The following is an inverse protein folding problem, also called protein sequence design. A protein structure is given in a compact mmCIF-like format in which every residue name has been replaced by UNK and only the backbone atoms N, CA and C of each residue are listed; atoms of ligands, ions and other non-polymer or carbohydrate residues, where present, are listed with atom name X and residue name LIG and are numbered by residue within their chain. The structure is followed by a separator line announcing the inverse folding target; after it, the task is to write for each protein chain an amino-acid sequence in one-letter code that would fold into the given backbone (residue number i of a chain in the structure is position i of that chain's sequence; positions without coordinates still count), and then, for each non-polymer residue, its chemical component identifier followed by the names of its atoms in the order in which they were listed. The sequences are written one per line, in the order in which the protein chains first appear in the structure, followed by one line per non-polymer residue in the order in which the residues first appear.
data_IF_636201381010
#
_entry.id   IF_636201381010
#
_cell.length_a   1.000
_cell.length_b   1.000
_cell.length_c   1.000
_cell.angle_alpha   90.00
_cell.angle_beta   90.00
_cell.angle_gamma   90.00
#
_symmetry.space_group_name_H-M   'P 1'
#
loop_
_entity.id
_entity.type
_entity.pdbx_description
1 polymer ?
#
# COMPACT_ATOMS: atom_id res chain seq x y z
N UNK A 1 -15.09 30.08 -3.84
CA UNK A 1 -13.84 29.43 -3.51
C UNK A 1 -14.34 27.79 -3.92
N UNK A 2 -14.01 27.34 -5.44
CA UNK A 2 -14.54 26.24 -5.36
C UNK A 2 -13.63 25.03 -4.55
N UNK A 3 -14.13 24.03 -3.62
CA UNK A 3 -13.85 22.94 -3.02
C UNK A 3 -13.00 22.15 -4.06
N UNK A 4 -11.89 22.03 -4.47
CA UNK A 4 -11.20 20.88 -5.39
C UNK A 4 -11.36 19.76 -4.48
N UNK A 5 -12.54 19.07 -4.58
CA UNK A 5 -12.86 17.46 -3.83
C UNK A 5 -11.42 16.51 -4.39
N UNK A 6 -10.80 16.07 -3.28
CA UNK A 6 -9.95 15.58 -3.66
C UNK A 6 -10.82 14.07 -4.38
N UNK A 7 -10.23 13.64 -5.50
CA UNK A 7 -10.40 12.67 -6.31
C UNK A 7 -10.56 11.05 -5.41
N UNK A 8 -9.82 11.06 -4.33
CA UNK A 8 -9.61 10.45 -3.40
C UNK A 8 -10.02 10.23 -2.02
N UNK A 9 -10.96 9.21 -1.59
CA UNK A 9 -11.38 8.90 -0.11
C UNK A 9 -11.43 7.96 0.31
N UNK A 10 -10.70 7.93 1.45
CA UNK A 10 -10.45 7.04 2.36
C UNK A 10 -12.04 6.78 3.43
N UNK A 11 -12.55 6.23 3.19
CA UNK A 11 -13.90 5.93 4.13
C UNK A 11 -13.73 4.97 5.26
N UNK A 12 -14.12 5.09 6.32
CA UNK A 12 -13.89 3.98 7.35
C UNK A 12 -15.38 2.89 7.53
N UNK A 13 -15.26 1.44 6.98
CA UNK A 13 -16.48 1.10 7.20
C UNK A 13 -15.76 -0.48 7.81
N UNK A 14 -16.65 -0.66 8.96
CA UNK A 14 -16.82 -1.81 10.21
C UNK A 14 -15.39 -1.89 10.55
N UNK A 15 -14.38 -0.90 10.84
CA UNK A 15 -13.27 -1.48 11.82
C UNK A 15 -12.26 -1.72 10.12
N UNK A 16 -12.95 -1.29 8.84
CA UNK A 16 -11.79 -1.39 7.75
C UNK A 16 -11.34 -0.05 7.31
N UNK A 17 -10.65 0.37 6.46
CA UNK A 17 -10.40 1.39 5.51
C UNK A 17 -10.66 1.06 3.98
N UNK A 18 -11.83 1.52 3.41
CA UNK A 18 -12.16 1.20 2.12
C UNK A 18 -11.18 2.81 1.42
N UNK A 19 -11.10 2.39 -0.07
CA UNK A 19 -10.25 3.47 -0.59
C UNK A 19 -11.17 3.96 -2.04
N UNK A 20 -11.56 5.16 -2.64
CA UNK A 20 -12.20 5.42 -2.93
C UNK A 20 -11.30 6.38 -4.60
N UNK A 21 -11.85 6.43 -5.34
CA UNK A 21 -11.03 7.13 -6.36
C UNK A 21 -12.08 7.28 -7.62
N UNK A 22 -12.37 8.51 -7.49
CA UNK A 22 -13.63 9.50 -8.28
C UNK A 22 -14.81 8.96 -8.65
N UNK A 23 -15.35 9.03 -7.05
CA UNK A 23 -16.59 8.18 -5.85
C UNK A 23 -16.25 6.87 -6.77
N UNK A 24 -16.10 6.32 -6.88
CA UNK A 24 -15.89 4.62 -6.76
C UNK A 24 -14.61 4.17 -5.99
N UNK A 25 -15.51 2.68 -5.51
CA UNK A 25 -14.53 2.11 -4.62
C UNK A 25 -13.16 1.17 -5.49
N UNK A 26 -11.91 1.52 -5.10
CA UNK A 26 -10.86 0.90 -5.47
C UNK A 26 -9.93 -0.35 -4.53
N UNK A 27 -10.37 -0.12 -3.47
CA UNK A 27 -9.75 -1.26 -2.55
C UNK A 27 -10.74 -1.31 -1.55
N UNK A 28 -11.18 -2.33 -0.82
CA UNK A 28 -12.12 -2.67 0.23
C UNK A 28 -11.41 -3.32 1.32
N UNK A 29 -11.89 -2.92 2.24
CA UNK A 29 -11.47 -4.01 3.61
C UNK A 29 -9.77 -3.81 4.08
N UNK A 30 -9.44 -2.54 3.61
CA UNK A 30 -8.14 -2.04 4.66
C UNK A 30 -8.09 -2.51 5.56
N UNK A 31 -7.39 -3.48 6.69
CA UNK A 31 -6.85 -3.54 8.12
C UNK A 31 -5.38 -3.69 8.08
N UNK A 32 -4.76 -3.50 9.20
CA UNK A 32 -3.86 -4.06 9.48
C UNK A 32 -3.50 -5.42 9.85
N UNK A 33 -2.59 -5.77 9.30
CA UNK A 33 -2.40 -7.75 9.98
C UNK A 33 -1.22 -7.22 10.03
N UNK A 34 -0.60 -8.35 11.93
CA UNK A 34 0.23 -9.05 12.46
C UNK A 34 0.58 -10.55 12.05
N UNK A 35 1.36 -10.92 11.99
CA UNK A 35 1.46 -11.97 11.71
C UNK A 35 1.26 -13.28 12.71
N UNK A 36 0.25 -14.37 12.40
CA UNK A 36 -0.54 -14.85 13.23
C UNK A 36 -1.20 -14.19 13.97
N UNK A 37 -1.70 -13.10 14.09
CA UNK A 37 -2.66 -11.95 14.52
C UNK A 37 -4.04 -11.97 13.80
N UNK A 38 -4.85 -11.80 13.82
CA UNK A 38 -5.98 -11.34 12.72
C UNK A 38 -6.81 -10.73 14.02
N UNK A 39 -6.01 -9.41 13.45
CA UNK A 39 -6.47 -8.09 14.71
C UNK A 39 -8.18 -7.63 14.11
N UNK A 40 -8.82 -8.34 15.54
CA UNK A 40 -10.26 -8.32 15.70
C UNK A 40 -10.24 -7.20 16.23
N UNK A 41 -10.66 -5.64 15.52
CA UNK A 41 -9.97 -4.35 15.48
C UNK A 41 -11.66 -4.20 16.47
N UNK A 42 -11.79 -4.22 17.58
CA UNK A 42 -13.29 -3.58 18.08
C UNK A 42 -13.75 -1.97 17.80
N UNK A 43 -12.82 -1.25 17.74
CA UNK A 43 -12.78 0.22 17.68
C UNK A 43 -12.12 0.85 16.15
N UNK A 44 -12.40 1.82 15.17
CA UNK A 44 -11.48 2.26 14.21
C UNK A 44 -11.77 3.90 14.87
N UNK A 45 -10.73 4.37 15.46
CA UNK A 45 -10.99 5.84 15.34
C UNK A 45 -10.16 6.78 14.43
N UNK A 46 -11.02 7.44 13.58
CA UNK A 46 -10.43 8.60 12.56
C UNK A 46 -10.24 9.85 12.93
N UNK A 47 -8.40 10.08 13.52
CA UNK A 47 -8.14 11.24 13.68
C UNK A 47 -7.54 11.78 12.21
N UNK A 48 -8.73 12.86 11.94
CA UNK A 48 -8.42 13.86 10.64
C UNK A 48 -7.62 14.79 11.49
N UNK A 49 -6.59 15.04 10.56
CA UNK A 49 -5.75 16.36 10.54
C UNK A 49 -5.83 16.83 9.36
N UNK A 50 -5.09 18.34 9.28
CA UNK A 50 -5.29 19.45 8.29
C UNK A 50 -3.96 18.80 7.03
N UNK A 51 -3.28 17.43 7.24
CA UNK A 51 -2.74 17.16 6.67
C UNK A 51 -2.83 15.70 6.40
N UNK A 52 -3.00 15.06 6.83
CA UNK A 52 -3.19 13.33 6.74
C UNK A 52 -4.54 12.68 7.31
N UNK A 53 -4.62 10.96 7.00
CA UNK A 53 -6.14 10.52 8.17
C UNK A 53 -4.82 9.73 8.74
N UNK A 54 -5.25 9.48 10.50
CA UNK A 54 -5.06 8.33 11.48
C UNK A 54 -5.99 7.85 11.92
N UNK A 55 -5.50 6.28 11.42
CA UNK A 55 -6.70 5.23 11.57
C UNK A 55 -6.14 4.32 12.87
N UNK A 56 -7.37 4.30 13.94
CA UNK A 56 -6.31 3.53 15.01
C UNK A 56 -7.24 1.93 15.47
N UNK A 57 -6.45 1.33 15.15
CA UNK A 57 -7.24 -0.13 15.24
C UNK A 57 -6.89 -0.75 16.82
N UNK A 58 -7.67 -1.36 17.72
CA UNK A 58 -7.51 -1.40 18.62
C UNK A 58 -7.63 -3.09 18.88
N UNK A 59 -6.65 -3.48 19.22
CA UNK A 59 -6.53 -4.97 19.87
C UNK A 59 -7.02 -5.89 21.23
N UNK A 60 -6.64 -4.43 21.82
CA UNK A 60 -6.87 -4.53 23.20
C UNK A 60 -7.14 -2.94 24.41
N UNK A 61 -6.76 -3.14 25.40
CA UNK A 61 -6.61 -1.61 26.22
C UNK A 61 -5.34 -0.78 26.02
N UNK A 62 -3.94 -1.88 25.06
CA UNK A 62 -2.72 -1.31 25.60
C UNK A 62 -2.37 -2.03 24.09
N UNK A 63 -2.39 -2.57 24.17
CA UNK A 63 -1.92 -2.97 21.99
C UNK A 63 -2.77 -2.35 20.86
N UNK A 64 -2.59 -1.40 19.88
CA UNK A 64 -3.21 -1.07 18.64
C UNK A 64 -2.10 -0.56 18.00
N UNK A 65 -2.97 -0.77 16.51
CA UNK A 65 -2.19 -0.28 15.33
C UNK A 65 -2.53 0.70 14.76
N UNK A 66 -2.06 1.68 14.75
CA UNK A 66 -2.09 2.87 13.95
C UNK A 66 -1.90 2.39 12.09
N UNK A 67 -2.70 3.15 11.35
CA UNK A 67 -2.16 3.07 9.79
C UNK A 67 -2.62 4.94 10.01
N UNK A 68 -1.65 5.65 9.54
CA UNK A 68 -1.58 7.18 8.62
C UNK A 68 -1.49 6.78 7.09
N UNK A 69 -2.35 7.81 6.71
CA UNK A 69 -2.64 7.70 5.19
C UNK A 69 -2.36 9.11 5.03
N UNK A 70 -1.65 10.05 4.40
CA UNK A 70 -1.38 10.98 3.56
C UNK A 70 -1.54 11.24 1.97
N UNK A 71 -2.90 11.64 2.11
CA UNK A 71 -3.23 12.22 0.40
C UNK A 71 -2.33 13.09 -0.41
N UNK A 72 -2.13 13.35 -1.59
CA UNK A 72 -1.56 13.99 -2.15
C UNK A 72 -2.56 15.21 -2.45
N UNK A 73 -2.09 16.46 -2.20
CA UNK A 73 -3.15 17.45 -2.74
C UNK A 73 -3.84 17.36 -3.75
N UNK A 74 -3.25 16.58 -4.84
CA UNK A 74 -4.10 16.48 -6.28
C UNK A 74 -5.43 15.07 -6.10
N UNK A 75 -5.29 14.50 -4.94
CA UNK A 75 -6.43 13.42 -4.77
C UNK A 75 -5.95 12.30 -5.22
N UNK A 76 -4.59 12.12 -5.80
CA UNK A 76 -4.12 10.92 -6.84
C UNK A 76 -3.00 10.32 -6.56
N UNK A 77 -2.98 10.11 -5.06
CA UNK A 77 -1.60 9.17 -4.04
C UNK A 77 -1.81 9.18 -2.79
N UNK A 78 -1.94 7.99 -2.14
CA UNK A 78 -1.40 7.79 -1.60
C UNK A 78 -0.44 7.44 -0.43
N UNK A 79 -0.10 7.56 0.50
CA UNK A 79 0.83 7.13 1.34
C UNK A 79 0.82 6.59 2.34
N UNK A 80 0.88 5.47 2.62
CA UNK A 80 0.77 4.53 4.42
C UNK A 80 2.03 4.59 4.68
N UNK A 81 1.81 4.79 6.06
CA UNK A 81 2.74 4.34 7.18
C UNK A 81 1.93 3.55 8.30
N UNK A 82 2.50 2.66 8.92
CA UNK A 82 1.99 2.13 10.13
C UNK A 82 3.01 2.04 11.70
N UNK A 83 2.28 2.31 12.46
CA UNK A 83 2.92 2.06 13.90
C UNK A 83 1.62 1.17 14.75
N UNK A 84 3.16 0.01 14.70
CA UNK A 84 2.40 -1.05 15.53
C UNK A 84 2.68 -1.24 17.49
N UNK A 85 1.93 0.19 17.57
CA UNK A 85 1.82 0.45 19.12
C UNK A 85 1.86 -0.70 19.90
N UNK A 86 2.88 -0.47 21.13
CA UNK A 86 2.72 -1.56 22.33
C UNK A 86 2.96 -2.70 21.91
N UNK A 87 2.65 -3.63 20.69
CA UNK A 87 3.12 -4.84 20.62
C UNK A 87 4.82 -5.35 21.01
N UNK A 88 5.13 -5.29 21.71
CA UNK A 88 6.14 -6.28 21.85
C UNK A 88 7.03 -6.60 21.05
N UNK A 89 8.25 -5.96 21.19
CA UNK A 89 9.21 -6.99 19.79
C UNK A 89 9.05 -7.69 19.46
N UNK A 90 8.63 -7.21 17.95
CA UNK A 90 8.51 -7.82 16.70
C UNK A 90 10.19 -8.98 16.43
N UNK A 91 9.49 -10.37 16.17
CA UNK A 91 10.71 -11.04 15.69
C UNK A 91 10.97 -10.67 14.22
N UNK A 92 12.10 -10.57 13.61
CA UNK A 92 12.78 -10.70 12.29
C UNK A 92 11.60 -11.08 11.38
N UNK A 93 11.36 -12.17 11.40
CA UNK A 93 10.52 -13.35 10.94
C UNK A 93 8.74 -12.87 10.21
N UNK A 94 8.09 -11.86 11.98
CA UNK A 94 6.88 -11.63 11.86
C UNK A 94 6.59 -10.42 10.98
N UNK A 95 5.85 -10.36 10.39
CA UNK A 95 5.56 -9.33 9.29
C UNK A 95 4.58 -8.49 10.36
N UNK A 96 4.54 -7.19 9.83
CA UNK A 96 3.15 -6.31 9.65
C UNK A 96 2.94 -5.50 8.31
N UNK A 97 2.05 -5.49 8.17
CA UNK A 97 0.89 -5.21 7.04
C UNK A 97 -0.60 -4.73 7.22
N UNK A 98 -0.41 -4.16 5.54
CA UNK A 98 -1.97 -3.86 5.57
C UNK A 98 -2.43 -4.64 4.35
N UNK A 99 -3.76 -5.23 4.75
CA UNK A 99 -4.18 -5.88 3.45
C UNK A 99 -5.92 -5.54 3.14
N UNK A 100 -6.11 -5.74 2.07
CA UNK A 100 -7.34 -5.46 1.46
C UNK A 100 -8.10 -6.51 1.27
N UNK A 101 -9.27 -7.40 1.50
CA UNK A 101 -9.88 -8.33 1.18
C UNK A 101 -10.58 -8.13 -0.41
N UNK A 102 -10.36 -7.14 -1.29
CA UNK A 102 -10.42 -7.09 -2.87
C UNK A 102 -10.21 -5.69 -3.39
N UNK A 103 -10.10 -5.97 -4.37
CA UNK A 103 -9.71 -4.95 -5.48
C UNK A 103 -11.41 -4.69 -6.51
N UNK A 104 -12.36 -4.19 -6.13
CA UNK A 104 -13.51 -4.30 -6.78
C UNK A 104 -13.14 -3.68 -8.56
N UNK A 105 -13.67 -4.20 -9.72
CA UNK A 105 -13.84 -3.98 -10.79
C UNK A 105 -12.21 -4.06 -11.49
N UNK A 106 -11.29 -4.87 -10.31
CA UNK A 106 -10.21 -5.37 -10.98
C UNK A 106 -10.50 -6.61 -12.94
N UNK A 107 -9.30 -5.65 -13.75
CA UNK A 107 -9.59 -6.65 -15.22
C UNK A 107 -8.13 -7.19 -15.26
N UNK A 108 -6.76 -6.70 -15.45
CA UNK A 108 -5.64 -7.69 -15.18
C UNK A 108 -4.31 -6.09 -14.71
N UNK A 109 -3.13 -7.02 -14.40
CA UNK A 109 -1.85 -6.46 -13.77
C UNK A 109 -1.01 -6.76 -14.27
N UNK A 110 0.02 -6.32 -13.90
CA UNK A 110 1.13 -6.45 -14.49
C UNK A 110 2.32 -6.30 -13.06
N UNK A 111 2.85 -7.55 -12.56
CA UNK A 111 4.18 -7.39 -11.79
C UNK A 111 5.40 -7.34 -12.09
N UNK A 112 6.14 -6.60 -11.51
CA UNK A 112 7.58 -6.39 -11.55
C UNK A 112 8.15 -6.01 -10.29
N UNK A 113 9.78 -6.88 -10.91
CA UNK A 113 10.61 -7.12 -9.80
C UNK A 113 11.67 -6.73 -10.20
N UNK A 114 12.37 -6.02 -9.11
CA UNK A 114 14.25 -5.27 -9.05
C UNK A 114 15.10 -6.13 -9.00
N UNK A 115 15.88 -7.04 -9.51
CA UNK A 115 16.80 -7.25 -9.73
C UNK A 115 18.45 -6.56 -8.48
N UNK A 116 19.00 -7.18 -7.54
CA UNK A 116 19.02 -6.46 -6.45
C UNK A 116 21.18 -6.37 -7.41
N UNK A 117 21.27 -7.14 -8.19
CA UNK A 117 22.50 -6.94 -9.04
C UNK A 117 21.85 -6.27 -10.27
N UNK A 118 22.56 -5.23 -10.60
CA UNK A 118 22.54 -3.99 -11.47
C UNK A 118 21.16 -3.25 -11.26
N UNK A 119 20.52 -3.46 -10.14
CA UNK A 119 19.04 -2.57 -9.84
C UNK A 119 18.40 -2.51 -11.33
N UNK A 120 18.41 -3.44 -12.25
CA UNK A 120 17.75 -3.79 -13.20
C UNK A 120 16.03 -4.30 -13.16
N UNK A 121 15.20 -4.19 -13.37
CA UNK A 121 13.55 -4.70 -13.32
C UNK A 121 13.06 -5.86 -14.20
N UNK A 122 12.87 -6.70 -13.98
CA UNK A 122 12.00 -7.51 -14.65
C UNK A 122 11.28 -6.89 -16.14
N UNK A 123 10.77 -8.19 -17.03
CA UNK A 123 9.99 -7.77 -18.00
C UNK A 123 8.58 -7.98 -16.83
N UNK A 124 7.68 -7.32 -17.37
CA UNK A 124 6.22 -7.47 -17.08
C UNK A 124 5.57 -8.47 -16.62
N UNK A 125 5.42 -8.97 -15.66
CA UNK A 125 4.76 -10.10 -15.19
C UNK A 125 3.18 -10.13 -15.50
N UNK A 126 2.39 -10.70 -16.23
CA UNK A 126 1.00 -10.54 -16.27
C UNK A 126 0.46 -11.62 -15.66
N UNK A 127 -1.06 -11.26 -14.71
CA UNK A 127 -1.54 -11.88 -14.18
C UNK A 127 -3.44 -11.43 -14.68
N UNK A 128 -4.40 -12.44 -14.44
CA UNK A 128 -5.31 -11.96 -14.81
C UNK A 128 -6.53 -12.26 -13.42
N UNK A 129 -5.74 -12.68 -11.94
CA UNK A 129 -6.10 -12.29 -10.57
C UNK A 129 -5.22 -12.19 -9.93
N UNK A 130 -5.85 -11.33 -8.96
CA UNK A 130 -5.00 -10.87 -7.46
C UNK A 130 -4.19 -12.15 -6.90
N UNK A 131 -5.00 -13.02 -6.88
CA UNK A 131 -4.78 -14.75 -6.33
C UNK A 131 -3.53 -14.84 -6.57
N UNK A 132 -3.09 -14.84 -7.97
CA UNK A 132 -1.80 -15.41 -8.62
C UNK A 132 -0.78 -14.48 -8.49
N UNK A 133 -0.72 -13.72 -7.43
CA UNK A 133 0.54 -12.56 -6.87
C UNK A 133 1.13 -13.63 -6.24
N UNK A 134 2.37 -13.90 -6.41
CA UNK A 134 3.00 -14.69 -5.67
C UNK A 134 3.55 -14.10 -4.44
N UNK A 135 3.88 -14.75 -3.44
CA UNK A 135 4.15 -14.03 -2.19
C UNK A 135 5.46 -13.68 -2.17
N UNK A 136 6.48 -13.46 -3.11
CA UNK A 136 7.53 -13.45 -2.54
C UNK A 136 8.59 -12.71 -4.11
N UNK A 137 8.51 -11.07 -3.53
CA UNK A 137 9.14 -10.25 -4.26
C UNK A 137 8.49 -9.37 -5.31
N UNK A 138 7.88 -8.84 -5.22
CA UNK A 138 6.83 -7.95 -6.22
C UNK A 138 7.21 -6.80 -5.27
N UNK A 139 8.20 -5.56 -6.44
CA UNK A 139 8.65 -4.53 -5.90
C UNK A 139 7.83 -3.27 -6.61
N UNK A 140 6.82 -3.63 -7.66
CA UNK A 140 6.07 -2.94 -8.39
C UNK A 140 4.86 -3.43 -9.07
N UNK A 141 3.20 -3.18 -8.42
CA UNK A 141 2.00 -3.70 -9.21
C UNK A 141 1.46 -2.58 -9.84
N UNK A 142 1.01 -2.39 -11.07
CA UNK A 142 0.43 -1.71 -11.71
C UNK A 142 -1.10 -2.72 -12.17
N UNK A 143 -2.13 -2.24 -12.28
CA UNK A 143 -3.32 -3.20 -12.39
C UNK A 143 -4.48 -1.86 -13.20
N UNK A 144 -5.16 -2.21 -13.95
CA UNK A 144 -6.62 -2.10 -14.94
C UNK A 144 -7.56 -2.39 -14.18
N UNK A 145 -8.46 -1.40 -13.85
CA UNK A 145 -10.33 -1.74 -13.75
C UNK A 145 -10.85 -1.61 -15.35
N UNK A 146 -11.85 -2.31 -15.13
CA UNK A 146 -12.90 -2.26 -16.00
C UNK A 146 -13.24 -0.57 -16.57
N UNK A 147 -13.32 -0.19 -15.93
CA UNK A 147 -13.86 1.59 -16.32
C UNK A 147 -12.22 2.19 -16.78
N UNK A 148 -11.68 2.04 -17.48
CA UNK A 148 -10.57 2.23 -17.54
C UNK A 148 -8.91 3.06 -16.65
N UNK A 149 -9.60 2.59 -15.30
CA UNK A 149 -8.78 3.40 -14.68
C UNK A 149 -7.41 2.69 -14.30
N UNK A 150 -6.44 3.30 -14.00
CA UNK A 150 -5.32 2.29 -13.65
C UNK A 150 -4.96 2.73 -12.44
N UNK A 151 -4.24 2.00 -11.83
CA UNK A 151 -3.43 1.94 -10.29
C UNK A 151 -2.39 1.27 -9.64
N UNK A 152 -1.75 1.76 -8.98
CA UNK A 152 -0.21 1.28 -9.06
C UNK A 152 0.05 1.30 -7.79
N UNK A 153 1.06 -0.17 -7.08
CA UNK A 153 1.30 0.02 -5.99
C UNK A 153 2.74 0.23 -6.23
N UNK A 154 3.44 0.66 -5.12
CA UNK A 154 4.96 0.25 -4.61
C UNK A 154 5.34 0.58 -3.19
N UNK A 155 5.64 -0.69 -2.64
CA UNK A 155 6.67 -0.99 -1.32
C UNK A 155 7.44 0.36 -1.25
N UNK A 156 7.27 0.75 0.23
CA UNK A 156 8.12 1.59 0.97
C UNK A 156 8.94 1.17 1.53
N UNK A 157 10.54 1.22 1.61
CA UNK A 157 11.78 0.74 2.25
C UNK A 157 11.76 1.98 3.50
N UNK A 158 12.20 1.77 4.78
CA UNK A 158 13.11 2.87 5.82
C UNK A 158 12.82 1.94 7.09
N UNK A 159 13.52 2.79 7.55
CA UNK A 159 13.75 2.06 9.23
C UNK A 159 14.07 0.95 9.46
N UNK A 160 14.76 0.25 8.76
CA UNK A 160 15.34 -1.19 9.36
C UNK A 160 14.24 -2.12 8.16
N UNK A 161 12.93 -1.66 7.66
CA UNK A 161 11.72 -2.70 7.55
C UNK A 161 11.90 -2.81 5.71
N UNK A 162 11.80 -3.61 5.61
CA UNK A 162 11.91 -4.17 4.13
C UNK A 162 9.78 -4.50 3.67
N UNK A 163 9.77 -3.70 2.92
CA UNK A 163 8.34 -4.01 2.23
C UNK A 163 7.93 -4.73 1.08
N UNK A 164 7.18 -5.80 1.04
CA UNK A 164 6.79 -6.24 -0.12
C UNK A 164 5.24 -6.64 -0.36
N UNK A 165 4.88 -6.74 -2.24
CA UNK A 165 3.38 -7.21 -2.28
C UNK A 165 2.77 -8.32 -2.26
N UNK A 166 1.93 -9.17 -2.14
CA UNK A 166 1.68 -10.14 -1.57
C UNK A 166 0.17 -10.67 -1.34
N UNK A 167 -0.16 -11.94 -1.02
CA UNK A 167 -1.51 -12.20 -1.17
C UNK A 167 -1.89 -13.40 0.50
N UNK A 168 -1.68 -12.58 1.56
CA UNK A 168 -1.90 -13.72 2.88
C UNK A 168 -3.68 -13.76 3.46
N UNK A 169 -3.26 -15.14 3.33
CA UNK A 169 -4.95 -15.53 4.02
C UNK A 169 -5.70 -15.17 2.54
N UNK A 170 -5.75 -15.44 1.66
CA UNK A 170 -6.52 -14.68 0.19
C UNK A 170 -6.69 -13.34 0.90
N UNK A 171 -6.02 -12.69 1.29
CA UNK A 171 -6.36 -10.93 1.20
C UNK A 171 -5.05 -10.44 0.47
N UNK A 172 -5.18 -9.15 0.04
CA UNK A 172 -4.45 -8.68 -1.14
C UNK A 172 -3.57 -7.59 -0.38
N UNK A 173 -2.45 -7.55 0.17
CA UNK A 173 -1.76 -6.17 0.75
C UNK A 173 -0.11 -6.11 0.50
N UNK A 174 0.20 -5.67 1.74
CA UNK A 174 1.60 -5.67 1.70
C UNK A 174 2.27 -6.17 2.98
N UNK A 175 3.16 -6.75 3.29
CA UNK A 175 3.99 -7.10 4.55
C UNK A 175 5.45 -6.26 5.10
N UNK A 176 5.84 -6.00 5.45
CA UNK A 176 6.68 -5.19 6.19
C UNK A 176 7.33 -6.27 6.64
N UNK A 177 8.63 -6.67 6.84
CA UNK A 177 9.37 -7.29 7.80
C UNK A 177 10.60 -6.98 8.35
N UNK A 178 10.96 -6.21 9.47
CA UNK A 178 12.10 -6.07 9.85
C UNK A 178 13.63 -6.76 9.88
N UNK A 179 14.63 -6.29 9.78
CA UNK A 179 15.54 -6.74 8.85
C UNK A 179 16.72 -7.70 10.69
N UNK A 180 16.09 -7.23 11.79
CA UNK A 180 16.75 -7.58 12.99
C UNK A 180 15.63 -7.60 14.39
N UNK A 181 15.77 -8.91 14.86
CA UNK A 181 14.88 -8.80 15.85
C UNK A 181 14.79 -7.84 17.13
N UNK A 182 13.67 -8.07 17.87
CA UNK A 182 13.43 -7.08 18.91
C UNK A 182 13.55 -5.17 18.55
N UNK A 183 13.37 -5.02 17.35
CA UNK A 183 13.19 -3.46 17.33
C UNK A 183 11.61 -3.62 17.30
N UNK A 184 11.25 -2.00 17.38
CA UNK A 184 9.96 -1.65 17.52
C UNK A 184 9.84 -0.32 16.86
N UNK A 185 9.04 0.14 15.99
CA UNK A 185 9.30 1.65 15.30
C UNK A 185 8.08 2.05 14.86
N UNK A 186 7.86 3.52 15.42
CA UNK A 186 6.35 3.61 14.69
C UNK A 186 6.41 4.35 13.75
N UNK A 187 5.47 4.86 12.46
CA UNK A 187 5.74 5.37 11.21
C UNK A 187 6.19 4.38 10.70
N UNK A 188 6.26 3.38 10.59
CA UNK A 188 7.04 2.26 9.28
C UNK A 188 6.44 2.60 7.95
N UNK A 189 7.18 2.87 6.86
CA UNK A 189 6.84 3.44 5.49
C UNK A 189 6.01 2.16 4.75
N UNK A 190 4.73 2.05 4.29
CA UNK A 190 3.88 0.35 3.95
C UNK A 190 4.57 0.27 2.18
N UNK A 191 3.72 1.78 2.12
CA UNK A 191 3.16 1.90 0.55
C UNK A 191 3.00 2.72 0.05
N UNK A 192 2.52 3.28 -1.62
CA UNK A 192 2.36 4.21 -1.74
C UNK A 192 1.32 3.65 -2.66
N UNK A 193 0.00 4.59 -3.37
CA UNK A 193 -0.92 3.76 -3.95
C UNK A 193 -1.14 5.25 -5.39
N UNK A 194 -0.91 5.07 -6.34
CA UNK A 194 -1.43 6.03 -7.03
C UNK A 194 -2.55 6.00 -8.23
N UNK A 195 -3.46 6.45 -8.56
CA UNK A 195 -4.54 6.52 -9.12
C UNK A 195 -4.58 7.44 -10.36
N UNK A 196 -5.30 6.42 -11.68
CA UNK A 196 -5.16 7.92 -12.98
C UNK A 196 -5.95 7.12 -13.89
N UNK A 197 -5.93 8.05 -14.91
CA UNK A 197 -6.65 7.47 -16.40
C UNK A 197 -6.06 7.12 -17.28
N UNK A 198 -4.52 7.57 -17.34
CA UNK A 198 -3.45 7.02 -17.98
C UNK A 198 -2.54 6.70 -17.19
N UNK A 199 -1.90 5.62 -17.77
CA UNK A 199 -0.68 4.98 -17.22
C UNK A 199 0.91 5.69 -16.71
N UNK A 200 0.99 6.87 -17.67
CA UNK A 200 2.01 7.25 -17.57
C UNK A 200 1.64 8.37 -16.24
N UNK A 201 0.78 8.65 -16.18
CA UNK A 201 0.40 9.99 -15.25
C UNK A 201 0.42 9.20 -13.68
N UNK A 202 0.17 7.86 -13.75
CA UNK A 202 0.25 7.15 -12.59
C UNK A 202 1.62 6.83 -11.65
N UNK A 203 2.75 6.29 -13.07
CA UNK A 203 3.90 5.83 -12.36
C UNK A 203 4.96 7.12 -12.26
N UNK A 204 4.14 8.95 -13.07
CA UNK A 204 5.12 9.79 -13.13
C UNK A 204 4.58 10.06 -11.39
N UNK A 205 3.49 9.83 -11.12
CA UNK A 205 3.21 10.48 -9.85
C UNK A 205 3.85 9.46 -8.81
N UNK A 206 3.90 8.03 -8.27
CA UNK A 206 4.79 7.73 -7.79
C UNK A 206 5.71 7.59 -7.87
N UNK A 207 6.60 8.15 -9.12
CA UNK A 207 8.13 8.66 -9.46
C UNK A 207 8.26 10.11 -8.28
N UNK A 208 7.46 10.99 -8.40
CA UNK A 208 7.51 11.86 -7.50
C UNK A 208 7.33 11.70 -6.22
N UNK A 209 6.14 10.83 -5.43
CA UNK A 209 6.38 10.74 -4.39
C UNK A 209 7.67 10.18 -3.43
N UNK A 210 8.21 9.33 -4.31
CA UNK A 210 9.57 8.57 -4.12
C UNK A 210 10.66 9.74 -4.47
N UNK A 211 10.94 10.61 -4.78
CA UNK A 211 11.81 11.30 -4.99
C UNK A 211 12.30 11.79 -3.87
N UNK A 212 13.61 12.13 -3.53
CA UNK A 212 14.35 12.63 -2.50
C UNK A 212 14.17 11.87 -1.01
N UNK A 213 13.12 10.74 -1.25
CA UNK A 213 13.64 9.40 0.18
C UNK A 213 13.82 8.31 0.15
N UNK A 214 14.81 8.48 -0.11
CA UNK A 214 16.01 7.48 -0.18
C UNK A 214 15.29 5.83 -0.42
N UNK A 215 14.12 6.00 -1.52
CA UNK A 215 13.84 4.91 -2.56
C UNK A 215 14.76 5.14 -3.68
N UNK A 216 15.07 3.90 -3.83
CA UNK A 216 16.39 3.49 -5.01
C UNK A 216 15.58 3.47 -6.37
N UNK A 217 14.78 4.84 -6.87
CA UNK A 217 13.92 5.11 -7.72
C UNK A 217 14.19 5.27 -9.36
N UNK A 218 15.33 5.46 -9.08
CA UNK A 218 16.16 5.82 -10.54
C UNK A 218 16.45 4.39 -12.06
N UNK A 219 15.14 3.32 -11.86
CA UNK A 219 14.97 2.57 -12.64
C UNK A 219 13.65 2.15 -12.58
N UNK A 220 12.48 2.59 -12.28
CA UNK A 220 11.30 2.55 -12.88
C UNK A 220 11.00 1.87 -13.95
N UNK A 221 10.41 0.78 -13.95
CA UNK A 221 10.37 0.47 -15.95
C UNK A 221 9.75 1.28 -16.68
N UNK A 222 10.51 1.23 -18.23
CA UNK A 222 9.55 2.54 -19.03
C UNK A 222 8.18 2.11 -19.34
N UNK A 223 7.58 3.04 -19.65
CA UNK A 223 6.49 3.21 -20.02
C UNK A 223 5.59 2.21 -20.30
N UNK A 224 7.08 1.54 -21.95
CA UNK A 224 5.79 0.86 -23.00
C UNK A 224 5.81 -0.76 -22.45
N UNK A 225 6.97 -1.01 -21.24
CA UNK A 225 6.41 -1.77 -20.56
C UNK A 225 5.49 -2.41 -20.10
N UNK A 226 4.41 -1.54 -19.45
CA UNK A 226 3.50 -1.39 -18.79
C UNK A 226 2.05 -1.60 -19.98
N UNK A 227 2.05 -1.27 -21.08
CA UNK A 227 1.32 -1.18 -22.24
C UNK A 227 1.05 -2.23 -22.88
N UNK A 228 1.61 -3.38 -23.28
CA UNK A 228 1.63 -4.46 -23.95
C UNK A 228 1.63 -5.58 -22.39
#
# INVERSE_FOLDING_TARGET
SCEKKSHLQLNVHFNKINISWNGKERLIGGVPLLENTLLKCHETREIKTDSHYVFEFLHNLKDHVEIMAKVSERGNNIVFFLSPNNYHTQKAKDFVGIFFDSIPQFQKANAFYKYNLGGTWSKAQPFSSIRQIKHLHNDLLIWKYTDGTFAACLPLFGKGYQTSIGTYKKHFGLKAYHSINGHNENNIPIMTLAFGKKIEDVVKTLRKECQGKNIALDSLPQIKEFID
#
